data_IF_579360459522
#
_entry.id   IF_579360459522
#
_cell.length_a   1.000
_cell.length_b   1.000
_cell.length_c   1.000
_cell.angle_alpha   90.00
_cell.angle_beta   90.00
_cell.angle_gamma   90.00
#
_symmetry.space_group_name_H-M   'P 1'
#
loop_
_entity.id
_entity.type
_entity.pdbx_description
1 polymer ?
#
# COMPACT_ATOMS: atom_id res chain seq x y z
N UNK A 1 -8.21 7.08 11.92
CA UNK A 1 -9.10 6.00 12.38
C UNK A 1 -8.80 5.85 13.96
N UNK A 2 -9.43 6.74 14.43
CA UNK A 2 -9.22 6.96 16.33
C UNK A 2 -8.24 5.59 16.87
N UNK A 3 -8.98 4.51 16.25
CA UNK A 3 -8.66 3.23 17.89
C UNK A 3 -6.83 2.92 16.99
N UNK A 4 -6.97 2.92 15.32
CA UNK A 4 -5.76 3.02 15.13
C UNK A 4 -4.81 3.57 15.35
N UNK A 5 -5.21 5.25 15.19
CA UNK A 5 -3.71 5.82 15.69
C UNK A 5 -3.23 5.84 16.95
N UNK A 6 -4.29 5.53 17.69
CA UNK A 6 -3.90 5.35 19.49
C UNK A 6 -3.17 4.16 19.33
N UNK A 7 -3.02 3.12 18.49
CA UNK A 7 -2.61 1.80 18.74
C UNK A 7 -1.26 2.05 18.33
N UNK A 8 -0.94 2.81 17.10
CA UNK A 8 0.39 3.11 16.40
C UNK A 8 1.16 3.55 17.16
N UNK A 9 0.57 4.79 18.13
CA UNK A 9 1.38 5.46 19.08
C UNK A 9 1.54 4.41 20.21
N UNK A 10 1.31 3.56 20.80
CA UNK A 10 0.88 2.78 22.07
C UNK A 10 1.44 1.63 22.06
N UNK A 11 1.62 1.16 20.81
CA UNK A 11 1.76 -0.48 20.75
C UNK A 11 3.06 -0.43 21.05
N UNK A 12 4.17 0.50 20.49
CA UNK A 12 5.23 0.06 20.45
C UNK A 12 5.99 0.67 22.05
N UNK A 13 5.20 1.11 22.86
CA UNK A 13 5.92 1.41 24.21
C UNK A 13 5.51 0.25 25.11
N UNK A 14 7.02 0.03 25.79
CA UNK A 14 7.33 -0.94 26.89
C UNK A 14 6.40 -0.53 28.34
N UNK A 15 5.12 -0.92 28.44
CA UNK A 15 4.07 -0.57 29.38
C UNK A 15 3.69 -1.92 29.97
N UNK A 16 3.83 -1.91 31.29
CA UNK A 16 2.80 -3.27 31.92
C UNK A 16 1.51 -3.44 31.54
N UNK A 17 1.56 -4.62 31.21
CA UNK A 17 0.03 -5.36 30.88
C UNK A 17 -0.93 -4.66 31.84
N UNK A 18 -0.74 -4.30 33.04
CA UNK A 18 -1.64 -3.75 34.50
C UNK A 18 -1.90 -2.72 34.34
N UNK A 19 -0.44 -1.36 33.69
CA UNK A 19 -1.20 -0.27 33.66
C UNK A 19 -2.16 -0.12 32.95
N UNK A 20 -2.70 1.51 32.94
CA UNK A 20 -4.36 1.72 32.49
C UNK A 20 -4.24 2.19 31.08
N UNK A 21 -2.76 2.92 30.99
CA UNK A 21 -2.72 2.65 29.07
C UNK A 21 -2.49 1.25 28.49
N UNK A 22 -1.91 0.30 28.97
CA UNK A 22 -1.78 -1.00 27.94
C UNK A 22 -3.23 -1.86 28.27
N UNK A 23 -4.06 -1.62 29.34
CA UNK A 23 -4.90 -2.27 29.45
C UNK A 23 -6.37 -1.23 28.28
N UNK A 24 -6.20 -0.07 28.26
CA UNK A 24 -7.17 0.87 26.77
C UNK A 24 -6.36 0.86 25.72
N UNK A 25 -5.20 0.32 24.85
CA UNK A 25 -4.37 -0.46 24.70
C UNK A 25 -4.78 -1.69 24.05
N UNK A 26 -5.15 -2.60 24.85
CA UNK A 26 -5.92 -3.88 24.90
C UNK A 26 -7.47 -3.55 24.21
N UNK A 27 -8.40 -2.95 24.70
CA UNK A 27 -9.75 -2.47 24.78
C UNK A 27 -9.52 -1.67 23.55
N UNK A 28 -8.21 -0.84 22.90
CA UNK A 28 -8.99 -0.32 21.68
C UNK A 28 -8.28 -1.64 20.33
N UNK A 29 -7.38 -2.67 20.74
CA UNK A 29 -7.39 -3.70 20.04
C UNK A 29 -8.80 -4.75 19.79
N UNK A 30 -9.43 -4.78 20.84
CA UNK A 30 -10.36 -5.41 21.18
C UNK A 30 -11.55 -4.79 20.54
N UNK A 31 -11.91 -3.41 20.38
CA UNK A 31 -12.90 -2.79 19.78
C UNK A 31 -12.41 -3.34 18.09
N UNK A 32 -11.35 -3.31 17.31
CA UNK A 32 -11.15 -3.02 15.95
C UNK A 32 -11.29 -4.32 15.42
N UNK A 33 -11.21 -5.94 16.60
CA UNK A 33 -11.04 -6.92 15.84
C UNK A 33 -12.94 -6.92 16.33
N UNK A 34 -13.60 -6.78 17.26
CA UNK A 34 -14.73 -6.90 17.23
C UNK A 34 -16.09 -5.72 16.38
N UNK A 35 -15.45 -5.10 16.00
CA UNK A 35 -16.05 -3.91 14.86
C UNK A 35 -16.79 -4.82 13.24
N UNK A 36 -17.73 -4.47 13.05
CA UNK A 36 -18.67 -5.35 12.40
C UNK A 36 -18.37 -4.80 10.95
N UNK A 37 -17.95 -3.21 10.74
CA UNK A 37 -18.02 -2.94 9.44
C UNK A 37 -17.36 -4.03 8.56
N UNK A 38 -17.60 -3.45 7.08
CA UNK A 38 -17.09 -4.31 6.30
C UNK A 38 -16.09 -3.18 5.07
N UNK A 39 -15.90 -1.61 5.53
CA UNK A 39 -15.15 -1.21 5.13
C UNK A 39 -14.60 -0.42 5.82
N UNK A 40 -13.23 -0.14 5.60
CA UNK A 40 -12.33 0.82 6.25
C UNK A 40 -12.36 2.09 5.41
N UNK A 41 -12.52 2.98 5.68
CA UNK A 41 -13.17 4.42 5.01
C UNK A 41 -11.72 5.17 5.95
N UNK A 42 -11.51 6.18 4.87
CA UNK A 42 -10.62 7.02 5.38
C UNK A 42 -11.25 8.53 4.90
N UNK A 43 -10.16 9.16 5.93
CA UNK A 43 -10.69 11.02 6.12
C UNK A 43 -11.10 11.33 4.52
N UNK A 44 -9.89 11.20 4.22
CA UNK A 44 -9.70 11.57 2.63
C UNK A 44 -10.50 10.92 1.99
N UNK A 45 -11.19 9.68 2.30
CA UNK A 45 -12.03 8.98 0.85
C UNK A 45 -13.14 8.63 1.50
N UNK A 46 -13.98 9.31 1.99
CA UNK A 46 -15.14 8.55 3.10
C UNK A 46 -16.62 9.06 2.27
N UNK A 47 -17.74 8.34 2.44
CA UNK A 47 -19.27 8.64 1.99
C UNK A 47 -19.27 10.43 2.31
N UNK A 48 -20.20 11.03 2.21
CA UNK A 48 -20.54 12.66 2.57
C UNK A 48 -22.07 11.85 3.01
N UNK A 49 -21.91 11.32 4.36
CA UNK A 49 -23.07 10.62 5.08
C UNK A 49 -23.45 9.36 4.29
N UNK A 50 -24.19 9.21 3.89
CA UNK A 50 -24.72 8.02 3.36
C UNK A 50 -24.84 7.92 1.44
N UNK A 51 -24.16 8.98 1.07
CA UNK A 51 -23.78 9.39 -0.61
C UNK A 51 -22.43 9.46 -0.95
N UNK A 52 -22.16 9.13 -1.92
CA UNK A 52 -21.17 9.39 -2.74
C UNK A 52 -21.09 10.71 -3.19
N UNK A 53 -19.94 11.95 -3.27
CA UNK A 53 -20.10 13.03 -4.30
C UNK A 53 -20.81 12.92 -5.44
N UNK A 54 -21.05 12.04 -5.95
CA UNK A 54 -21.99 12.09 -7.49
C UNK A 54 -23.37 11.45 -6.98
N UNK A 55 -23.70 11.76 -5.74
CA UNK A 55 -25.48 11.78 -5.44
C UNK A 55 -25.37 10.43 -4.89
N UNK A 56 -25.12 9.42 -5.66
CA UNK A 56 -25.80 8.19 -5.36
C UNK A 56 -25.25 7.13 -4.08
N UNK A 57 -25.99 6.78 -3.46
CA UNK A 57 -26.24 5.94 -2.25
C UNK A 57 -25.21 4.80 -2.15
N UNK A 58 -24.25 4.85 -0.99
CA UNK A 58 -23.10 4.08 -0.93
C UNK A 58 -23.42 2.55 -0.68
N UNK A 59 -24.94 2.26 -0.35
CA UNK A 59 -25.76 1.26 -0.20
C UNK A 59 -26.04 0.20 -1.84
N UNK A 60 -26.01 1.51 -2.32
CA UNK A 60 -26.09 0.61 -4.06
C UNK A 60 -24.81 -0.48 -4.71
N UNK A 61 -23.56 -0.37 -3.96
CA UNK A 61 -22.93 -0.70 -4.09
C UNK A 61 -22.42 -2.10 -3.26
N UNK A 62 -21.56 -3.07 -3.79
CA UNK A 62 -21.62 -4.64 -2.96
C UNK A 62 -20.11 -3.64 -2.30
N UNK A 63 -19.95 -4.07 -1.26
CA UNK A 63 -19.13 -3.85 -0.18
C UNK A 63 -17.54 -4.04 -1.02
N UNK A 64 -16.79 -4.53 -1.79
CA UNK A 64 -15.45 -4.82 -2.49
C UNK A 64 -15.51 -3.52 -3.57
N UNK A 65 -16.82 -3.09 -3.69
CA UNK A 65 -16.92 -2.19 -5.08
C UNK A 65 -17.07 -0.68 -4.18
N UNK A 66 -17.90 -0.06 -2.83
CA UNK A 66 -17.85 1.01 -2.18
C UNK A 66 -16.46 1.49 -2.20
N UNK A 67 -15.66 1.17 -2.22
CA UNK A 67 -14.49 2.08 -2.15
C UNK A 67 -14.13 2.12 -3.08
N UNK A 68 -13.91 1.75 -3.87
CA UNK A 68 -13.24 1.55 -5.42
C UNK A 68 -14.43 2.74 -5.99
N UNK A 69 -15.77 2.38 -6.06
CA UNK A 69 -16.24 3.95 -6.54
C UNK A 69 -16.25 5.25 -5.79
N UNK A 70 -15.60 5.23 -4.64
CA UNK A 70 -15.67 6.71 -3.96
C UNK A 70 -14.37 7.10 -4.42
N UNK A 71 -12.90 5.90 -4.66
CA UNK A 71 -11.75 6.32 -5.21
C UNK A 71 -11.98 7.11 -6.72
N UNK A 72 -12.94 6.36 -7.36
CA UNK A 72 -13.13 7.04 -8.93
C UNK A 72 -13.76 8.22 -8.94
N UNK A 73 -14.64 7.80 -8.44
CA UNK A 73 -15.74 9.45 -8.28
C UNK A 73 -15.01 10.13 -7.48
N UNK A 74 -13.72 10.65 -6.18
CA UNK A 74 -13.38 11.60 -6.01
C UNK A 74 -12.06 12.16 -6.71
N UNK A 75 -11.53 10.64 -7.72
CA UNK A 75 -10.17 11.14 -8.40
C UNK A 75 -11.01 11.69 -9.74
N UNK A 76 -11.99 11.66 -10.06
CA UNK A 76 -12.77 12.09 -11.47
C UNK A 76 -13.11 13.49 -11.11
N UNK A 77 -13.61 13.50 -10.16
CA UNK A 77 -14.43 15.50 -9.68
C UNK A 77 -13.11 16.21 -9.93
N UNK A 78 -12.04 15.99 -8.88
CA UNK A 78 -10.71 16.48 -8.65
C UNK A 78 -10.02 16.43 -10.01
N UNK A 79 -9.93 15.64 -10.60
CA UNK A 79 -9.40 16.15 -12.44
C UNK A 79 -10.14 16.95 -13.37
N UNK A 80 -11.68 16.70 -12.72
CA UNK A 80 -12.15 17.51 -13.59
C UNK A 80 -12.28 19.01 -13.52
N UNK A 81 -11.82 19.28 -12.08
CA UNK A 81 -12.33 21.11 -11.58
C UNK A 81 -10.59 21.80 -11.76
N UNK A 82 -9.75 20.51 -11.36
CA UNK A 82 -8.58 20.74 -11.44
C UNK A 82 -7.52 20.93 -12.61
N UNK A 83 -7.83 19.73 -13.33
CA UNK A 83 -6.68 19.61 -14.54
C UNK A 83 -6.29 18.39 -13.87
N UNK A 84 -5.57 18.13 -12.59
CA UNK A 84 -4.77 17.42 -11.89
C UNK A 84 -5.65 16.29 -10.44
N UNK A 85 -5.02 15.48 -10.13
CA UNK A 85 -5.64 14.63 -8.68
C UNK A 85 -4.86 13.46 -8.49
N UNK A 86 -3.91 13.70 -7.67
CA UNK A 86 -3.47 12.68 -6.97
C UNK A 86 -3.84 12.13 -5.22
N UNK A 87 -3.35 11.19 -4.59
CA UNK A 87 -3.78 11.02 -3.54
C UNK A 87 -2.44 9.97 -2.73
N UNK A 88 -2.10 10.74 -1.81
CA UNK A 88 -1.14 10.01 -1.14
C UNK A 88 -1.71 9.38 -0.23
N UNK A 89 -1.41 8.30 0.27
CA UNK A 89 -2.27 6.92 0.98
C UNK A 89 -1.24 7.15 1.97
N UNK A 90 -0.25 7.30 2.09
CA UNK A 90 0.71 7.34 3.66
C UNK A 90 0.11 8.56 4.36
N UNK A 91 -0.43 9.70 3.49
CA UNK A 91 -0.43 10.84 4.34
C UNK A 91 -2.23 11.37 4.62
N UNK A 92 -2.82 10.07 3.76
CA UNK A 92 -4.22 10.62 3.73
C UNK A 92 -4.91 11.24 2.92
N UNK A 93 -4.05 12.60 1.88
CA UNK A 93 -4.51 13.87 0.88
C UNK A 93 -4.22 13.56 0.02
N UNK A 94 -5.25 14.57 -0.84
CA UNK A 94 -5.41 14.69 -2.45
C UNK A 94 -4.42 15.98 -2.76
N UNK A 95 -4.04 15.59 -3.64
CA UNK A 95 -2.89 16.85 -4.50
C UNK A 95 -3.60 16.73 -5.59
N UNK A 96 -4.22 18.43 -5.81
CA UNK A 96 -4.83 18.79 -7.00
C UNK A 96 -3.95 19.45 -8.12
N UNK A 97 -2.25 19.91 -7.53
CA UNK A 97 -1.73 20.57 -8.58
C UNK A 97 0.09 19.82 -8.50
N UNK A 98 0.13 19.43 -9.67
CA UNK A 98 1.09 18.52 -9.76
C UNK A 98 2.58 19.05 -9.29
N UNK A 99 2.87 20.31 -9.19
CA UNK A 99 3.58 20.61 -8.21
C UNK A 99 4.16 20.41 -7.11
N UNK A 100 3.14 20.35 -6.04
CA UNK A 100 2.52 20.19 -5.15
C UNK A 100 2.85 18.75 -5.24
N UNK A 101 2.40 17.93 -5.79
CA UNK A 101 2.33 16.41 -5.70
C UNK A 101 4.04 16.01 -5.98
N UNK A 102 4.76 16.58 -6.52
CA UNK A 102 6.04 16.71 -6.87
C UNK A 102 7.13 16.79 -6.16
N UNK A 103 6.71 17.78 -5.26
CA UNK A 103 7.23 18.23 -3.72
C UNK A 103 7.06 17.28 -3.09
N UNK A 104 5.97 17.25 -2.14
CA UNK A 104 5.61 15.90 -1.70
C UNK A 104 6.18 14.70 -1.77
N UNK A 105 6.19 14.24 -2.88
CA UNK A 105 6.88 12.87 -3.00
C UNK A 105 8.26 13.17 -2.69
N UNK A 106 8.69 13.87 -2.95
CA UNK A 106 10.58 14.48 -2.87
C UNK A 106 10.64 14.31 -1.18
N UNK A 107 9.58 14.95 -0.44
CA UNK A 107 9.75 14.84 0.95
C UNK A 107 9.68 13.76 1.48
N UNK A 108 8.79 12.81 1.03
CA UNK A 108 8.85 11.13 1.53
C UNK A 108 10.22 10.35 0.92
N UNK A 109 10.63 10.85 -0.16
CA UNK A 109 12.16 10.36 -0.68
C UNK A 109 12.89 10.40 0.26
N UNK A 110 13.39 11.83 0.86
CA UNK A 110 13.93 12.49 1.90
C UNK A 110 13.58 11.75 3.16
N UNK A 111 12.83 11.01 3.02
CA UNK A 111 12.64 10.12 4.61
C UNK A 111 12.24 9.11 4.46
N UNK A 112 13.13 7.84 3.35
CA UNK A 112 12.60 6.72 3.27
C UNK A 112 12.59 5.39 4.09
N UNK A 113 12.41 5.87 5.15
CA UNK A 113 12.46 4.70 6.22
C UNK A 113 10.96 4.77 5.91
N UNK A 114 10.11 5.41 6.01
CA UNK A 114 8.84 5.37 6.17
C UNK A 114 8.07 4.98 5.45
N UNK A 115 8.44 4.22 4.22
CA UNK A 115 8.16 3.48 2.74
C UNK A 115 9.01 2.43 2.80
N UNK A 116 9.50 1.77 3.59
CA UNK A 116 10.40 1.00 4.27
C UNK A 116 9.37 -0.38 3.80
N UNK A 117 8.12 -0.40 4.15
CA UNK A 117 7.10 -1.84 3.68
C UNK A 117 6.55 -1.35 2.28
N UNK A 118 6.58 -2.54 0.93
CA UNK A 118 6.18 -1.39 -0.21
C UNK A 118 5.03 -2.73 -0.69
N UNK A 119 4.22 -3.44 0.48
CA UNK A 119 3.20 -4.40 -0.26
C UNK A 119 2.12 -3.56 -0.49
N UNK A 120 1.00 -3.84 -1.54
CA UNK A 120 -0.01 -3.34 -1.40
C UNK A 120 -1.23 -3.87 0.03
N UNK A 121 -1.72 -3.20 0.62
CA UNK A 121 -2.26 -4.00 2.25
C UNK A 121 -3.74 -3.79 1.81
N UNK A 122 -4.61 -4.38 1.70
CA UNK A 122 -6.33 -4.11 1.61
C UNK A 122 -6.56 -4.55 3.28
N UNK A 123 -7.63 -3.65 3.80
CA UNK A 123 -8.53 -4.11 5.04
C UNK A 123 -9.89 -3.91 5.09
N UNK A 124 -10.21 -4.26 5.36
CA UNK A 124 -12.21 -4.35 4.99
C UNK A 124 -11.99 -3.42 3.40
N UNK A 125 -12.28 -4.89 2.61
CA UNK A 125 -12.34 -4.30 1.05
C UNK A 125 -12.22 -2.48 0.85
N UNK A 126 -11.20 -2.34 1.82
CA UNK A 126 -10.61 -0.76 1.28
C UNK A 126 -8.85 -0.97 1.14
N UNK A 127 -8.34 -0.54 0.39
CA UNK A 127 -6.45 -0.02 0.24
C UNK A 127 -6.01 0.64 1.23
N UNK A 128 -5.80 0.37 2.22
CA UNK A 128 -5.03 1.08 3.46
C UNK A 128 -3.30 1.35 3.33
N UNK A 129 -2.77 0.49 2.68
CA UNK A 129 -1.61 1.24 1.56
C UNK A 129 -1.33 0.37 0.85
N UNK A 130 -0.62 1.58 -0.76
CA UNK A 130 -0.26 1.30 -1.72
C UNK A 130 0.96 0.25 -2.10
N UNK A 131 0.42 -0.48 -3.01
CA UNK A 131 1.99 -1.23 -3.07
C UNK A 131 2.96 -0.15 -4.02
N UNK A 132 4.16 0.26 -3.53
CA UNK A 132 5.16 0.82 -4.17
C UNK A 132 6.27 -0.33 -4.60
N UNK A 133 6.99 0.28 -5.48
CA UNK A 133 8.19 -0.57 -6.11
C UNK A 133 9.41 0.22 -5.21
N UNK A 134 10.32 -0.79 -5.01
CA UNK A 134 11.57 -0.77 -3.94
C UNK A 134 12.41 0.39 -5.59
N UNK A 135 12.62 -0.50 -6.22
CA UNK A 135 13.54 -0.07 -7.61
C UNK A 135 13.05 1.17 -7.82
N UNK A 136 11.62 1.76 -8.61
CA UNK A 136 11.28 2.93 -8.57
C UNK A 136 11.80 3.56 -7.81
N UNK A 137 11.30 3.28 -6.51
CA UNK A 137 12.03 4.49 -5.12
C UNK A 137 13.02 4.39 -5.27
N UNK A 138 14.15 4.07 -5.48
CA UNK A 138 15.77 3.66 -5.64
C UNK A 138 16.28 4.74 -7.25
N UNK A 139 15.33 4.83 -8.08
CA UNK A 139 15.53 5.51 -9.37
C UNK A 139 16.02 6.97 -9.77
N UNK A 140 17.17 7.39 -9.05
CA UNK A 140 17.52 8.87 -9.04
C UNK A 140 17.06 9.65 -10.08
N UNK A 141 17.18 9.25 -10.93
CA UNK A 141 17.47 9.53 -12.45
C UNK A 141 15.88 10.14 -12.94
N UNK A 142 14.85 9.46 -12.32
CA UNK A 142 13.52 9.98 -12.59
C UNK A 142 13.03 11.12 -11.19
N UNK A 143 11.82 11.59 -11.63
CA UNK A 143 10.93 12.72 -11.21
C UNK A 143 10.88 12.09 -9.66
N UNK A 144 10.34 12.81 -8.75
CA UNK A 144 10.00 12.19 -7.35
C UNK A 144 8.42 11.62 -7.52
N UNK A 145 7.38 11.86 -8.04
CA UNK A 145 6.39 11.42 -8.68
C UNK A 145 6.43 10.28 -9.07
N UNK A 146 7.41 9.94 -10.27
CA UNK A 146 7.65 8.83 -10.88
C UNK A 146 8.31 7.63 -10.21
N UNK A 147 8.89 8.06 -9.07
CA UNK A 147 10.46 7.26 -8.28
C UNK A 147 8.79 6.59 -7.03
N UNK A 148 7.79 7.64 -6.79
CA UNK A 148 6.62 7.39 -5.81
C UNK A 148 5.07 6.60 -6.65
N UNK A 149 5.46 5.70 -7.59
CA UNK A 149 4.42 5.35 -8.34
C UNK A 149 3.63 4.36 -7.43
N UNK A 150 2.02 4.87 -7.22
CA UNK A 150 1.26 3.96 -6.19
C UNK A 150 0.85 3.08 -7.16
N UNK A 151 0.43 1.62 -6.99
CA UNK A 151 0.20 0.69 -7.27
C UNK A 151 -1.44 0.48 -6.32
N UNK A 152 -2.89 0.91 -6.52
CA UNK A 152 -3.55 1.03 -5.30
C UNK A 152 -4.38 -0.01 -5.87
N UNK A 153 -4.85 -0.44 -7.12
CA UNK A 153 -5.99 -1.26 -7.84
C UNK A 153 -5.72 -2.50 -8.28
N UNK A 154 -4.29 -2.63 -8.11
CA UNK A 154 -3.66 -3.99 -8.84
C UNK A 154 -2.52 -4.21 -8.18
N UNK A 155 -2.34 -5.63 -6.99
CA UNK A 155 -1.63 -5.79 -6.55
C UNK A 155 -0.67 -7.16 -7.54
N UNK A 156 -1.48 -7.44 -9.05
CA UNK A 156 -0.70 -8.56 -9.43
C UNK A 156 0.05 -7.66 -10.30
N UNK A 157 -0.26 -6.45 -11.12
CA UNK A 157 0.10 -5.19 -11.63
C UNK A 157 1.78 -4.92 -10.85
N UNK A 158 1.62 -4.62 -9.64
CA UNK A 158 2.66 -4.30 -8.65
C UNK A 158 3.52 -5.85 -8.64
N UNK A 159 3.45 -6.65 -8.52
CA UNK A 159 3.72 -7.80 -8.57
C UNK A 159 5.12 -8.58 -10.07
N UNK A 160 4.30 -7.64 -11.00
CA UNK A 160 4.68 -8.12 -12.22
C UNK A 160 5.93 -7.13 -12.48
N UNK A 161 5.97 -5.55 -11.69
CA UNK A 161 6.24 -4.33 -12.50
C UNK A 161 8.00 -5.03 -11.54
N UNK A 162 8.00 -5.33 -10.05
CA UNK A 162 9.23 -6.09 -9.80
C UNK A 162 9.58 -7.00 -10.27
N UNK A 163 9.39 -8.01 -10.41
CA UNK A 163 9.82 -8.55 -11.60
C UNK A 163 10.15 -8.70 -12.52
N UNK A 164 9.92 -7.56 -13.16
CA UNK A 164 10.79 -6.80 -14.42
C UNK A 164 11.83 -6.38 -14.31
N UNK A 165 11.97 -5.74 -13.10
CA UNK A 165 12.84 -5.38 -12.82
C UNK A 165 14.37 -6.04 -12.28
N UNK A 166 13.93 -7.25 -11.77
CA UNK A 166 14.90 -8.07 -11.26
C UNK A 166 15.46 -9.05 -12.84
N UNK A 167 14.64 -9.59 -13.87
CA UNK A 167 14.50 -9.79 -14.64
C UNK A 167 15.48 -8.97 -15.22
N UNK A 168 15.95 -7.80 -15.13
CA UNK A 168 16.77 -6.68 -15.81
C UNK A 168 18.36 -6.97 -15.14
N UNK A 169 17.96 -7.37 -14.37
CA UNK A 169 19.22 -7.71 -13.28
C UNK A 169 20.65 -8.89 -14.04
N UNK A 170 21.86 -8.21 -13.73
CA UNK A 170 22.87 -8.88 -14.57
C UNK A 170 23.76 -9.09 -13.50
N UNK A 171 24.30 -8.14 -12.27
CA UNK A 171 25.43 -8.60 -11.97
C UNK A 171 25.51 -7.42 -10.87
N UNK A 172 24.61 -6.39 -10.70
CA UNK A 172 23.93 -5.89 -9.56
C UNK A 172 23.22 -6.07 -9.00
N UNK A 173 23.21 -6.83 -7.69
CA UNK A 173 22.41 -7.31 -6.73
C UNK A 173 21.60 -6.13 -5.41
N UNK A 174 21.85 -5.33 -5.80
CA UNK A 174 21.84 -4.36 -4.20
C UNK A 174 20.53 -3.85 -4.33
N UNK A 175 19.50 -3.39 -3.15
CA UNK A 175 18.58 -3.01 -3.17
C UNK A 175 18.48 -1.90 -3.23
N UNK A 176 17.60 -1.28 -4.55
CA UNK A 176 17.79 -0.45 -4.59
C UNK A 176 16.76 0.67 -4.11
N UNK A 177 16.28 0.30 -2.80
CA UNK A 177 15.04 0.81 -2.05
C UNK A 177 16.14 2.11 -1.18
N UNK A 178 15.82 3.24 -0.96
CA UNK A 178 16.51 4.06 -0.12
C UNK A 178 16.80 4.34 1.04
N UNK A 179 16.26 3.67 1.55
CA UNK A 179 16.24 3.05 2.72
C UNK A 179 17.38 2.23 3.36
N UNK A 180 17.57 1.21 1.76
CA UNK A 180 18.73 0.24 2.21
C UNK A 180 20.22 0.53 1.54
N UNK A 181 20.76 -0.04 2.37
CA UNK A 181 22.18 0.15 1.96
C UNK A 181 22.93 -1.45 1.56
N UNK A 182 22.27 -2.42 1.46
CA UNK A 182 22.82 -3.89 1.85
C UNK A 182 22.91 -4.56 0.16
N UNK A 183 24.06 -4.94 -0.10
CA UNK A 183 24.47 -5.16 -1.58
C UNK A 183 24.64 -6.91 -1.38
N UNK A 184 24.16 -7.34 -2.05
CA UNK A 184 23.89 -8.91 -1.91
C UNK A 184 25.34 -9.61 -3.48
N UNK A 185 25.37 -10.96 -2.99
CA UNK A 185 26.26 -11.49 -3.91
C UNK A 185 25.31 -12.33 -4.76
N UNK A 186 24.27 -12.48 -4.81
CA UNK A 186 23.11 -13.18 -5.71
C UNK A 186 21.62 -12.47 -5.73
N UNK A 187 21.17 -12.96 -7.00
CA UNK A 187 19.96 -12.54 -6.85
C UNK A 187 18.63 -13.36 -5.86
N UNK A 188 19.52 -14.57 -5.72
CA UNK A 188 18.59 -15.10 -4.43
C UNK A 188 18.37 -14.43 -2.86
N UNK A 189 19.67 -14.40 -2.90
CA UNK A 189 19.82 -13.24 -1.69
C UNK A 189 19.18 -11.74 -1.08
N UNK A 190 19.10 -10.89 -2.88
CA UNK A 190 18.56 -9.96 -2.49
C UNK A 190 16.68 -10.29 -2.56
N UNK A 191 16.56 -11.68 -3.29
CA UNK A 191 15.24 -11.73 -3.26
C UNK A 191 14.57 -11.94 -1.98
N UNK A 192 15.47 -12.87 -1.20
CA UNK A 192 15.04 -13.49 0.46
C UNK A 192 14.64 -11.61 1.06
N UNK A 193 16.21 -10.37 0.87
CA UNK A 193 15.45 -9.56 1.31
C UNK A 193 14.68 -8.56 0.93
N UNK A 194 14.00 -8.53 -0.14
CA UNK A 194 12.64 -8.29 -0.88
C UNK A 194 11.48 -8.64 -0.05
N UNK A 195 11.48 -9.93 0.39
CA UNK A 195 10.41 -10.46 0.98
C UNK A 195 10.41 -10.44 2.46
N UNK A 196 11.54 -10.46 3.00
CA UNK A 196 11.62 -10.17 4.46
C UNK A 196 11.63 -8.33 4.71
N UNK A 197 12.21 -7.66 3.90
CA UNK A 197 12.43 -6.16 4.62
C UNK A 197 11.16 -5.43 3.90
N UNK A 198 10.71 -6.07 2.41
CA UNK A 198 9.93 -5.07 1.63
C UNK A 198 8.50 -5.75 1.25
N UNK A 199 7.91 -7.18 2.25
CA UNK A 199 7.19 -7.64 2.28
C UNK A 199 6.61 -8.09 0.47
N UNK A 200 7.61 -8.18 -0.19
CA UNK A 200 7.46 -9.09 -1.82
C UNK A 200 7.45 -9.66 -1.65
N UNK A 201 6.24 -10.92 -1.95
CA UNK A 201 5.92 -12.41 -1.59
C UNK A 201 6.17 -12.64 -3.45
N UNK A 202 7.13 -13.25 -3.87
CA UNK A 202 6.72 -13.95 -5.54
C UNK A 202 5.48 -14.86 -5.09
N UNK A 203 4.94 -14.60 -6.56
CA UNK A 203 4.00 -15.18 -6.66
C UNK A 203 4.29 -16.57 -6.93
N UNK A 204 3.30 -17.11 -6.43
CA UNK A 204 3.92 -18.96 -6.11
C UNK A 204 2.74 -19.61 -7.58
N UNK A 205 4.44 -19.93 -8.31
CA UNK A 205 3.99 -20.43 -9.52
C UNK A 205 2.76 -21.65 -9.15
N UNK A 206 1.61 -21.62 -9.79
CA UNK A 206 0.74 -22.59 -9.67
C UNK A 206 1.21 -23.91 -10.14
N UNK A 207 1.52 -25.24 -8.99
CA UNK A 207 1.96 -26.78 -9.56
C UNK A 207 1.50 -26.37 -11.08
N UNK A 208 2.28 -26.71 -11.81
CA UNK A 208 2.13 -27.39 -13.26
C UNK A 208 0.84 -28.23 -13.10
N UNK A 209 -0.55 -28.26 -13.79
CA UNK A 209 -1.02 -29.49 -13.30
C UNK A 209 -0.45 -30.66 -13.89
N UNK A 210 0.17 -31.23 -13.24
CA UNK A 210 0.35 -33.23 -13.96
C UNK A 210 -0.74 -33.31 -14.46
N UNK A 211 -0.35 -33.12 -16.15
CA UNK A 211 -1.33 -34.59 -16.77
C UNK A 211 -1.22 -35.72 -16.36
N UNK A 212 -2.66 -36.09 -15.76
CA UNK A 212 -2.86 -37.03 -15.45
C UNK A 212 -3.00 -38.33 -16.98
N UNK A 213 -1.87 -38.01 -17.94
CA UNK A 213 -1.59 -38.96 -19.12
C UNK A 213 -0.80 -39.82 -19.26
N UNK A 214 0.49 -40.13 -17.82
CA UNK A 214 1.58 -40.85 -18.32
C UNK A 214 1.60 -42.01 -17.03
N UNK A 215 0.41 -42.28 -16.26
CA UNK A 215 0.62 -43.66 -15.63
C UNK A 215 -0.19 -44.84 -16.42
N UNK A 216 0.97 -45.66 -17.24
CA UNK A 216 0.08 -46.97 -17.51
C UNK A 216 0.18 -47.57 -16.46
N UNK A 217 -0.86 -48.25 -16.46
CA UNK A 217 -0.96 -49.48 -15.63
C UNK A 217 -0.46 -50.80 -17.14
#
# INVERSE_FOLDING_TARGET
MPHRDFLASTLPRSLSLRSLDRRRTLQALESLCSETDTISYRDSLSPLGQACLCGRSIEEFKDHRKWLHLYRCYSRHYKSTHGFAQICFECDLWFTNESEWEHHCQEHLDNPGDLLRCDPMIFRNAPIKPGLCPFCLGAKTKKPSKRMSQFVLSPPKWHSHIEDHLKELKFDFDCKHPACSTTFRSLEELTYHLVDTHCWHPRRQSPKKRKWADIKF
#
